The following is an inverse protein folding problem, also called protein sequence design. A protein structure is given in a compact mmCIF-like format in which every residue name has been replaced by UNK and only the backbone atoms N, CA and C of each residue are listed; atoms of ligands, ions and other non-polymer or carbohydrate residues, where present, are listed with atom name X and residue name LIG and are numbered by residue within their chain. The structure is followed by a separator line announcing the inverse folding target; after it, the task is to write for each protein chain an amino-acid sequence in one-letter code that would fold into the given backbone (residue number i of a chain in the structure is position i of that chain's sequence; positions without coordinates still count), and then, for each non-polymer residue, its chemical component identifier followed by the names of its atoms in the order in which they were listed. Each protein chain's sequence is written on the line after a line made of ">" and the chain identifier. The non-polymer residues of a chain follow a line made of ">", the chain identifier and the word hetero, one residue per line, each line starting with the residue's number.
data_IF_215370397751
#
_entry.id   IF_215370397751
#
_cell.length_a   1.000
_cell.length_b   1.000
_cell.length_c   1.000
_cell.angle_alpha   90.00
_cell.angle_beta   90.00
_cell.angle_gamma   90.00
#
_symmetry.space_group_name_H-M   'P 1'
#
loop_
_entity.id
_entity.type
_entity.pdbx_description
1 polymer ?
#
# COMPACT_ATOMS: atom_id res chain seq x y z
N UNK A 1 16.63 -25.77 -5.55
CA UNK A 1 15.92 -24.38 -6.42
C UNK A 1 15.34 -24.18 -4.59
N UNK A 2 15.34 -22.51 -4.05
CA UNK A 2 14.24 -22.34 -3.46
C UNK A 2 13.67 -21.19 -3.84
N UNK A 3 12.02 -22.31 -3.78
CA UNK A 3 10.99 -20.86 -4.61
C UNK A 3 11.01 -19.64 -4.08
N UNK A 4 11.30 -18.58 -4.97
CA UNK A 4 10.87 -17.26 -4.64
C UNK A 4 9.64 -17.20 -4.08
N UNK A 5 9.18 -16.32 -2.96
CA UNK A 5 8.21 -15.96 -2.62
C UNK A 5 7.46 -15.14 -3.92
N UNK A 6 6.33 -15.64 -4.36
CA UNK A 6 5.62 -15.09 -5.14
C UNK A 6 4.78 -13.96 -4.27
N UNK A 7 5.24 -12.54 -4.80
CA UNK A 7 4.17 -11.47 -4.13
C UNK A 7 2.62 -12.17 -4.29
N UNK A 8 1.93 -11.44 -3.08
CA UNK A 8 0.23 -12.01 -2.93
C UNK A 8 -0.32 -11.10 -4.02
N UNK A 9 -0.22 -10.91 -5.18
CA UNK A 9 -1.54 -10.30 -6.12
C UNK A 9 -2.80 -10.35 -5.25
N UNK A 10 -3.30 -9.30 -4.70
CA UNK A 10 -4.93 -9.48 -3.93
C UNK A 10 -4.99 -9.93 -2.88
N UNK A 11 -4.00 -9.90 -1.60
CA UNK A 11 -3.83 -10.53 -0.47
C UNK A 11 -5.22 -9.83 0.26
N UNK A 12 -5.51 -8.81 0.25
CA UNK A 12 -6.81 -8.13 0.70
C UNK A 12 -8.36 -8.15 0.22
N UNK A 13 -8.42 -9.62 -1.14
CA UNK A 13 -9.88 -9.53 -1.28
C UNK A 13 -10.49 -8.63 -1.30
N UNK A 14 -10.44 -7.23 -1.56
CA UNK A 14 -10.92 -6.52 -1.33
C UNK A 14 -11.76 -5.78 -2.87
N UNK A 15 -13.30 -5.52 -2.95
CA UNK A 15 -13.51 -4.43 -4.27
C UNK A 15 -13.47 -3.15 -4.15
N UNK A 16 -13.05 -2.77 -5.36
CA UNK A 16 -12.64 -1.05 -5.76
C UNK A 16 -13.50 -0.82 -5.10
N UNK A 17 -13.03 0.53 -4.47
CA UNK A 17 -13.90 1.73 -4.26
C UNK A 17 -14.59 2.25 -5.24
N UNK A 18 -15.79 1.93 -5.70
CA UNK A 18 -16.47 2.32 -6.68
C UNK A 18 -17.30 3.35 -5.25
N UNK A 19 -17.37 4.50 -5.67
CA UNK A 19 -18.05 5.43 -4.91
C UNK A 19 -19.42 5.18 -6.06
N UNK A 20 -20.10 4.89 -5.70
CA UNK A 20 -21.92 4.71 -6.56
C UNK A 20 -22.32 5.83 -7.01
N UNK A 21 -22.91 5.98 -8.12
CA UNK A 21 -23.33 7.47 -8.42
C UNK A 21 -24.69 6.91 -8.09
N UNK A 22 -25.75 7.87 -7.33
CA UNK A 22 -26.55 7.50 -6.43
C UNK A 22 -27.92 7.35 -7.86
N UNK A 23 -28.18 5.68 -7.78
CA UNK A 23 -29.40 5.19 -8.76
C UNK A 23 -30.20 4.89 -7.88
N UNK A 24 -31.41 5.75 -7.89
CA UNK A 24 -32.91 5.37 -6.67
C UNK A 24 -33.32 4.19 -7.32
N UNK A 25 -33.30 3.24 -6.41
CA UNK A 25 -34.16 2.22 -6.15
C UNK A 25 -35.68 2.39 -5.59
N UNK A 26 -36.58 2.60 -5.23
CA UNK A 26 -37.71 2.64 -3.98
C UNK A 26 -38.07 1.55 -4.00
N UNK A 27 -37.61 1.17 -3.00
CA UNK A 27 -38.47 0.11 -1.71
C UNK A 27 -38.16 0.73 -0.26
N UNK A 28 -38.99 0.40 0.75
CA UNK A 28 -40.06 0.72 1.74
C UNK A 28 -38.79 -0.23 2.69
N UNK A 29 -37.64 0.32 3.38
CA UNK A 29 -36.66 -0.34 4.27
C UNK A 29 -37.39 -0.80 5.64
N UNK A 30 -37.69 -2.17 4.88
CA UNK A 30 -37.38 -3.30 6.04
C UNK A 30 -36.71 -3.51 6.50
N UNK A 31 -36.63 -3.56 7.88
CA UNK A 31 -35.64 -3.52 9.18
C UNK A 31 -34.50 -2.74 9.23
N UNK A 32 -34.03 -1.71 10.45
CA UNK A 32 -33.05 -1.03 10.63
C UNK A 32 -31.93 -2.09 10.31
N UNK A 33 -31.12 -2.02 9.83
CA UNK A 33 -30.02 -3.28 9.69
C UNK A 33 -28.96 -2.67 10.96
N UNK A 34 -27.95 -3.19 11.70
CA UNK A 34 -27.28 -2.92 13.04
C UNK A 34 -25.92 -3.49 12.41
N UNK A 35 -24.65 -2.32 13.33
CA UNK A 35 -23.79 -2.87 13.11
C UNK A 35 -23.61 -4.04 13.96
N UNK A 36 -22.61 -5.01 13.00
CA UNK A 36 -22.06 -6.10 13.51
C UNK A 36 -20.77 -6.51 14.68
N UNK A 37 -20.14 -5.24 14.41
CA UNK A 37 -18.61 -5.10 15.40
C UNK A 37 -19.12 -5.46 16.68
N UNK A 38 -18.24 -5.73 17.50
CA UNK A 38 -18.72 -5.89 18.71
C UNK A 38 -18.30 -4.44 19.20
N UNK A 39 -19.45 -4.42 20.54
CA UNK A 39 -18.92 -3.11 21.66
C UNK A 39 -17.69 -2.91 21.69
N UNK A 40 -17.12 -1.46 21.62
CA UNK A 40 -16.17 -0.75 22.62
C UNK A 40 -15.71 -1.30 23.97
N UNK A 41 -17.40 -1.79 24.92
CA UNK A 41 -16.66 -2.12 26.12
C UNK A 41 -16.39 -3.50 25.99
N UNK A 42 -16.26 -4.27 25.27
CA UNK A 42 -16.32 -5.42 24.89
C UNK A 42 -17.54 -6.74 25.61
N UNK A 43 -18.69 -6.57 25.72
CA UNK A 43 -19.81 -6.94 26.39
C UNK A 43 -20.99 -6.90 24.44
N UNK A 44 -21.60 -7.26 23.90
CA UNK A 44 -22.24 -7.19 22.88
C UNK A 44 -21.60 -6.81 21.46
N UNK A 45 -22.50 -6.72 21.00
CA UNK A 45 -22.65 -5.95 19.55
C UNK A 45 -22.93 -4.22 19.85
N UNK A 46 -22.30 -3.88 18.57
CA UNK A 46 -22.29 -2.05 18.65
C UNK A 46 -23.88 -1.66 18.75
N UNK A 47 -24.93 -2.09 18.12
CA UNK A 47 -26.14 -2.37 17.52
C UNK A 47 -26.80 -0.56 17.44
N UNK A 48 -25.18 0.18 16.37
CA UNK A 48 -25.91 1.21 16.11
C UNK A 48 -26.70 1.05 14.60
N UNK A 49 -27.41 1.43 14.40
CA UNK A 49 -28.05 1.54 13.22
C UNK A 49 -26.85 2.35 12.13
N UNK A 50 -27.21 1.46 10.69
CA UNK A 50 -26.45 1.40 9.68
C UNK A 50 -27.18 2.14 8.45
N UNK A 51 -27.03 2.35 7.52
CA UNK A 51 -27.01 2.64 6.27
C UNK A 51 -26.48 1.70 5.11
N UNK A 52 -27.39 1.40 4.07
CA UNK A 52 -27.54 0.45 2.97
C UNK A 52 -25.68 0.22 2.48
N UNK A 53 -24.58 1.58 2.57
CA UNK A 53 -23.37 1.19 2.16
C UNK A 53 -22.32 1.09 3.54
N UNK A 54 -22.83 1.21 4.86
CA UNK A 54 -21.86 1.00 6.08
C UNK A 54 -21.47 -0.79 6.09
N UNK A 55 -21.35 -0.98 4.97
CA UNK A 55 -20.68 -2.82 5.01
C UNK A 55 -18.95 -3.01 4.71
N UNK A 56 -18.98 -4.06 6.10
CA UNK A 56 -17.65 -4.27 5.60
C UNK A 56 -17.05 -4.84 3.91
N UNK A 57 -15.99 -4.15 3.15
CA UNK A 57 -15.54 -4.06 1.64
C UNK A 57 -14.54 -5.12 1.34
N UNK A 58 -14.92 -6.70 2.55
CA UNK A 58 -13.96 -7.59 2.58
C UNK A 58 -15.01 -8.89 1.79
N UNK A 59 -14.41 -8.97 0.89
CA UNK A 59 -15.27 -10.22 0.06
C UNK A 59 -15.03 -11.42 0.77
N UNK A 60 -14.68 -11.77 1.80
CA UNK A 60 -14.77 -12.84 2.69
C UNK A 60 -15.87 -13.45 3.08
N UNK A 61 -16.71 -11.74 3.74
CA UNK A 61 -18.03 -12.13 3.85
C UNK A 61 -18.92 -12.86 3.23
N UNK A 62 -19.36 -12.28 2.07
CA UNK A 62 -20.10 -12.46 0.92
C UNK A 62 -19.97 -14.66 0.93
N UNK A 63 -18.71 -14.20 0.72
CA UNK A 63 -18.32 -16.03 0.30
C UNK A 63 -18.27 -17.07 1.55
N UNK A 64 -18.16 -16.45 2.89
CA UNK A 64 -18.57 -17.42 4.25
C UNK A 64 -19.98 -17.24 4.55
N UNK A 65 -20.45 -16.46 4.84
CA UNK A 65 -21.24 -15.92 5.54
C UNK A 65 -22.40 -15.82 4.79
N UNK A 66 -22.96 -15.50 3.11
CA UNK A 66 -24.00 -15.11 2.87
C UNK A 66 -24.77 -14.01 2.95
N UNK A 67 -24.25 -13.17 4.09
CA UNK A 67 -24.90 -12.21 4.38
C UNK A 67 -23.22 -10.66 4.62
N UNK A 68 -23.82 -9.65 4.11
CA UNK A 68 -23.03 -8.34 4.42
C UNK A 68 -22.80 -8.09 5.43
N UNK A 69 -21.83 -8.08 6.42
CA UNK A 69 -20.77 -7.62 7.74
C UNK A 69 -21.20 -5.89 7.66
N UNK A 70 -22.00 -5.68 8.90
CA UNK A 70 -22.12 -3.99 9.11
C UNK A 70 -21.71 -3.69 9.71
N UNK A 71 -21.13 -2.55 9.54
CA UNK A 71 -19.99 -2.04 10.44
C UNK A 71 -20.26 0.15 10.48
N UNK A 72 -20.66 0.68 11.29
CA UNK A 72 -21.39 1.58 11.49
C UNK A 72 -19.86 2.88 11.48
N UNK A 73 -20.04 4.24 11.13
CA UNK A 73 -19.04 5.07 11.00
C UNK A 73 -18.30 5.26 12.11
N UNK A 74 -18.95 5.01 13.15
CA UNK A 74 -17.65 5.24 14.66
C UNK A 74 -16.83 3.84 14.55
N UNK A 75 -17.30 2.78 14.81
CA UNK A 75 -16.95 1.78 14.32
C UNK A 75 -15.75 1.30 13.26
N UNK A 76 -16.19 1.87 12.01
CA UNK A 76 -15.20 1.69 10.98
C UNK A 76 -13.85 3.12 11.56
N UNK A 77 -14.07 3.87 11.79
CA UNK A 77 -12.98 4.93 12.50
C UNK A 77 -12.08 4.37 13.67
N UNK A 78 -13.21 3.60 14.46
CA UNK A 78 -12.04 3.31 16.12
C UNK A 78 -11.72 1.87 15.55
N UNK A 79 -11.87 1.14 14.28
CA UNK A 79 -11.08 0.23 13.95
C UNK A 79 -9.78 0.57 13.38
N UNK A 80 -9.69 1.52 12.44
CA UNK A 80 -8.46 2.00 11.96
C UNK A 80 -7.53 2.72 13.06
N UNK A 81 -8.59 3.28 14.16
CA UNK A 81 -7.56 3.74 14.99
C UNK A 81 -6.95 2.67 15.74
N UNK A 82 -7.71 1.67 16.34
CA UNK A 82 -6.78 0.38 16.79
C UNK A 82 -5.59 -0.10 15.90
N UNK A 83 -5.79 0.12 14.94
CA UNK A 83 -4.30 -0.80 14.07
C UNK A 83 -2.87 0.39 13.70
N UNK A 84 -3.45 1.55 14.47
CA UNK A 84 -2.45 2.89 14.86
C UNK A 84 -2.13 3.12 16.18
N UNK A 85 -2.94 2.20 16.86
CA UNK A 85 -1.95 2.06 18.51
C UNK A 85 -2.69 3.19 18.87
N UNK A 86 -4.18 3.78 18.38
CA UNK A 86 -4.59 5.36 19.44
C UNK A 86 -5.57 4.74 20.27
N UNK A 87 -5.63 3.31 20.02
CA UNK A 87 -6.83 2.53 20.89
C UNK A 87 -6.06 1.17 21.24
N UNK A 88 -7.21 0.82 22.40
CA UNK A 88 -6.62 -0.47 22.75
C UNK A 88 -5.18 -0.92 23.16
N UNK A 89 -4.97 -2.45 23.01
CA UNK A 89 -4.14 -2.90 23.28
C UNK A 89 -3.21 -3.61 21.85
N UNK A 90 -3.56 -2.81 20.95
CA UNK A 90 -2.89 -3.61 19.52
C UNK A 90 -1.51 -2.61 19.45
N UNK A 91 -0.21 -3.23 19.50
CA UNK A 91 0.52 -2.96 18.81
C UNK A 91 0.79 -1.84 17.49
N UNK A 92 0.20 -1.08 17.74
CA UNK A 92 0.18 0.37 16.42
C UNK A 92 1.26 -0.19 15.51
N UNK A 93 0.94 0.23 14.24
CA UNK A 93 1.29 -0.02 12.81
C UNK A 93 2.86 1.12 12.87
N UNK A 94 3.85 0.71 13.13
CA UNK A 94 5.25 1.45 13.06
C UNK A 94 5.23 2.37 11.48
N UNK A 95 5.76 3.51 11.28
CA UNK A 95 6.44 3.74 9.96
C UNK A 95 7.27 3.14 9.41
N UNK A 96 8.01 2.30 9.50
CA UNK A 96 8.98 1.62 9.17
C UNK A 96 8.51 0.56 8.78
N UNK A 97 7.18 -0.14 9.30
CA UNK A 97 7.00 -1.01 9.23
C UNK A 97 6.04 -1.06 7.29
N UNK A 98 5.28 0.38 7.59
CA UNK A 98 4.62 0.83 5.81
C UNK A 98 6.26 0.85 5.04
N UNK A 99 7.20 1.48 5.24
CA UNK A 99 8.29 2.21 4.52
C UNK A 99 9.03 0.67 4.50
N UNK A 100 9.16 -0.51 4.81
CA UNK A 100 9.71 -1.64 5.14
C UNK A 100 8.77 -2.57 3.78
N UNK A 101 7.61 -2.27 3.47
CA UNK A 101 6.84 -2.71 2.40
C UNK A 101 7.00 -2.37 0.50
N UNK A 102 8.60 -1.34 0.71
CA UNK A 102 8.83 -0.84 -0.29
C UNK A 102 10.55 -1.42 -0.92
N UNK A 103 10.96 -1.75 -2.06
CA UNK A 103 11.95 -2.19 -2.43
C UNK A 103 12.49 -0.95 -3.04
N UNK A 104 13.22 -0.45 -2.40
CA UNK A 104 14.22 0.99 -3.45
C UNK A 104 14.90 1.07 -4.60
N UNK A 105 14.75 1.78 -5.82
CA UNK A 105 15.61 2.20 -6.72
C UNK A 105 16.56 2.69 -6.17
N UNK A 106 18.18 2.65 -6.70
CA UNK A 106 19.16 3.69 -6.66
C UNK A 106 18.89 4.63 -7.23
N UNK A 107 19.82 5.83 -7.82
CA UNK A 107 19.55 7.37 -8.19
C UNK A 107 19.53 6.85 -9.85
N UNK A 108 20.11 6.03 -10.08
CA UNK A 108 20.39 5.72 -12.21
C UNK A 108 19.29 5.03 -12.31
N UNK A 109 18.81 3.73 -11.69
CA UNK A 109 17.66 3.06 -11.72
C UNK A 109 16.29 3.94 -11.75
N UNK A 110 16.36 4.75 -10.68
CA UNK A 110 14.69 5.44 -9.87
C UNK A 110 14.76 6.54 -11.30
N UNK A 111 16.21 7.23 -12.04
CA UNK A 111 15.72 8.14 -12.99
C UNK A 111 15.47 7.19 -14.41
N UNK A 112 16.12 6.18 -14.46
CA UNK A 112 16.13 5.64 -15.69
C UNK A 112 14.44 5.05 -15.69
N UNK A 113 13.81 4.38 -14.45
CA UNK A 113 12.63 3.93 -13.89
C UNK A 113 11.79 5.06 -13.95
N UNK A 114 11.63 6.16 -14.09
CA UNK A 114 11.07 7.31 -14.16
C UNK A 114 10.90 8.03 -15.04
N UNK A 115 12.15 7.88 -16.18
CA UNK A 115 12.03 8.78 -17.46
C UNK A 115 12.73 8.29 -18.44
N UNK A 116 12.84 7.47 -18.30
CA UNK A 116 14.39 6.10 -18.77
C UNK A 116 13.64 5.45 -19.92
N UNK A 117 14.22 5.61 -21.37
CA UNK A 117 13.70 4.76 -22.79
C UNK A 117 13.96 3.40 -22.08
N UNK A 118 12.71 2.62 -22.65
CA UNK A 118 12.46 1.37 -21.94
C UNK A 118 11.57 0.90 -20.61
N UNK A 119 11.62 2.27 -19.84
CA UNK A 119 11.08 2.20 -18.28
C UNK A 119 9.68 1.44 -17.75
N UNK A 120 9.03 1.28 -19.30
CA UNK A 120 7.75 0.24 -19.21
C UNK A 120 8.05 -0.78 -18.93
N UNK A 121 9.01 -1.49 -19.88
CA UNK A 121 9.34 -3.05 -20.13
C UNK A 121 10.14 -3.38 -18.78
N UNK A 122 10.81 -2.32 -17.76
CA UNK A 122 11.39 -2.68 -16.46
C UNK A 122 10.00 -2.80 -15.94
N UNK A 123 9.62 -1.76 -15.59
CA UNK A 123 7.92 -1.80 -14.82
C UNK A 123 7.42 -3.58 -15.49
N UNK A 124 7.42 -4.08 -16.43
CA UNK A 124 6.90 -5.08 -16.62
C UNK A 124 7.60 -5.97 -15.88
N UNK A 125 8.88 -5.82 -16.22
CA UNK A 125 9.97 -7.12 -15.86
C UNK A 125 9.78 -7.02 -14.13
N UNK A 126 9.18 -6.59 -13.63
CA UNK A 126 8.94 -5.87 -12.33
C UNK A 126 7.58 -6.43 -11.97
N UNK A 127 6.74 -7.01 -12.34
CA UNK A 127 5.40 -7.63 -12.30
C UNK A 127 4.65 -6.34 -12.19
N UNK A 128 4.74 -5.15 -12.48
CA UNK A 128 3.84 -4.07 -12.01
C UNK A 128 2.51 -4.19 -13.14
N UNK A 129 1.79 -3.91 -12.33
CA UNK A 129 0.27 -3.63 -13.15
C UNK A 129 -0.07 -2.82 -12.96
N UNK A 130 -0.40 -1.47 -12.11
CA UNK A 130 -0.25 -0.06 -11.83
C UNK A 130 1.07 0.34 -11.54
N UNK A 131 1.07 1.71 -12.28
CA UNK A 131 2.41 3.01 -11.84
C UNK A 131 1.90 4.21 -11.38
N UNK A 132 2.07 3.97 -10.10
CA UNK A 132 2.03 4.99 -9.40
C UNK A 132 2.67 6.30 -9.29
N UNK A 133 2.38 7.66 -9.47
CA UNK A 133 2.75 8.81 -9.50
C UNK A 133 3.51 9.25 -11.12
N UNK A 134 2.63 8.82 -11.81
CA UNK A 134 3.00 9.19 -13.58
C UNK A 134 3.22 10.14 -13.63
N UNK A 135 3.17 11.04 -13.14
CA UNK A 135 3.30 12.62 -13.36
C UNK A 135 4.64 12.93 -13.88
N UNK A 136 5.01 13.43 -15.28
CA UNK A 136 6.42 13.01 -15.85
C UNK A 136 6.60 15.02 -15.48
N UNK A 137 8.40 14.59 -15.02
CA UNK A 137 8.96 16.04 -14.53
C UNK A 137 8.74 17.01 -15.89
N UNK A 138 8.25 17.07 -17.14
CA UNK A 138 8.23 17.50 -17.98
C UNK A 138 6.42 18.32 -18.31
N UNK A 139 5.79 17.50 -17.65
CA UNK A 139 4.09 18.20 -17.36
C UNK A 139 3.46 17.38 -18.33
N UNK A 140 3.92 16.29 -18.63
CA UNK A 140 3.10 14.62 -18.86
C UNK A 140 2.54 14.30 -17.99
N UNK A 141 0.90 14.30 -17.71
CA UNK A 141 0.53 13.62 -17.22
C UNK A 141 0.15 12.27 -18.11
N UNK A 142 0.03 10.89 -17.34
CA UNK A 142 -0.26 9.42 -18.03
C UNK A 142 -1.07 9.10 -17.41
N UNK A 143 -2.50 9.42 -17.47
CA UNK A 143 -3.56 8.70 -17.05
C UNK A 143 -4.13 7.86 -18.07
N UNK A 144 -4.80 6.28 -17.27
CA UNK A 144 -5.41 5.41 -17.54
C UNK A 144 -4.55 3.86 -18.54
N UNK A 145 -5.05 2.93 -19.01
CA UNK A 145 -4.81 1.88 -19.03
C UNK A 145 -4.00 1.74 -20.38
N UNK A 146 -2.76 0.85 -20.29
CA UNK A 146 -2.06 1.01 -21.39
C UNK A 146 -1.78 -0.25 -21.99
N UNK A 147 -1.54 -0.90 -23.09
CA UNK A 147 -1.17 -2.59 -23.27
C UNK A 147 0.90 -2.54 -23.35
N UNK A 148 1.40 -3.21 -22.52
CA UNK A 148 2.32 -3.05 -22.84
C UNK A 148 3.09 -4.78 -23.01
N UNK A 149 3.67 -4.93 -23.95
CA UNK A 149 2.95 -6.38 -23.88
C UNK A 149 2.14 -7.23 -24.36
N UNK A 150 1.36 -6.58 -24.05
CA UNK A 150 0.50 -7.75 -24.48
C UNK A 150 -0.40 -7.77 -22.84
N UNK A 151 0.59 -6.81 -22.00
CA UNK A 151 -0.27 -6.95 -20.46
C UNK A 151 -0.61 -5.26 -20.22
N UNK A 152 -2.31 -5.41 -19.77
CA UNK A 152 -2.56 -4.58 -19.17
C UNK A 152 -1.37 -3.54 -18.19
N UNK A 153 -1.01 -2.56 -17.87
CA UNK A 153 -0.80 -1.49 -17.40
C UNK A 153 -1.28 0.08 -16.83
N UNK A 154 -1.65 -0.02 -15.50
CA UNK A 154 -2.82 1.39 -14.75
C UNK A 154 -1.70 1.96 -14.49
N UNK A 155 -2.07 3.32 -15.42
CA UNK A 155 -1.00 4.48 -14.53
C UNK A 155 -1.67 5.85 -14.04
N UNK A 156 -1.55 5.93 -12.83
CA UNK A 156 -2.27 6.64 -11.91
C UNK A 156 -1.24 7.62 -11.53
N UNK A 157 -1.68 9.01 -12.05
CA UNK A 157 -1.14 10.40 -11.62
C UNK A 157 -0.74 10.59 -10.67
N UNK A 158 -1.42 10.45 -9.77
CA UNK A 158 -1.12 10.34 -8.04
C UNK A 158 -0.78 9.56 -6.93
N UNK A 159 0.45 9.23 -6.45
CA UNK A 159 0.75 8.11 -5.52
C UNK A 159 -0.59 8.61 -4.28
N UNK A 160 -0.45 7.50 -3.87
CA UNK A 160 -1.65 6.87 -2.96
C UNK A 160 -0.38 7.39 -1.37
N UNK A 161 -1.64 7.75 -0.78
CA UNK A 161 -1.07 8.29 0.87
C UNK A 161 -0.16 6.69 1.16
N UNK A 162 0.75 7.07 2.36
CA UNK A 162 1.54 6.05 2.90
C UNK A 162 2.43 5.19 2.54
N UNK A 163 1.61 4.37 1.34
CA UNK A 163 3.15 3.19 0.69
C UNK A 163 3.02 3.83 -0.70
N UNK A 164 2.10 4.59 -1.37
CA UNK A 164 2.87 5.11 -2.50
C UNK A 164 1.88 4.44 -3.79
N UNK A 165 1.07 3.09 -3.48
CA UNK A 165 0.53 2.21 -3.88
C UNK A 165 -0.47 1.82 -3.27
N UNK A 166 -1.73 1.18 -3.94
CA UNK A 166 -3.41 0.72 -3.18
C UNK A 166 -2.84 -0.28 -1.61
N UNK A 167 -1.58 -0.67 -1.04
CA UNK A 167 -1.56 -1.44 -0.14
C UNK A 167 -2.54 -1.00 1.25
N UNK A 168 -1.62 0.49 1.39
CA UNK A 168 -1.91 1.34 2.57
C UNK A 168 -3.73 2.15 3.04
N UNK A 169 -3.99 2.25 1.44
CA UNK A 169 -5.55 2.56 1.28
C UNK A 169 -6.44 1.23 1.63
N UNK A 170 -5.91 0.51 1.50
CA UNK A 170 -6.77 -0.93 1.80
C UNK A 170 -6.66 -1.31 3.05
N UNK A 171 -5.74 -1.16 3.77
CA UNK A 171 -5.58 -1.51 4.94
C UNK A 171 -6.28 -0.41 6.08
N UNK A 172 -6.21 1.21 5.57
CA UNK A 172 -6.45 2.11 6.66
C UNK A 172 -7.79 2.95 6.42
N UNK A 173 -8.39 2.92 4.75
CA UNK A 173 -8.96 3.83 4.18
C UNK A 173 -10.53 3.47 4.25
N UNK A 174 -10.33 1.65 4.00
CA UNK A 174 -11.56 0.62 3.40
C UNK A 174 -12.47 0.23 4.37
N UNK A 175 -13.61 0.44 4.51
CA UNK A 175 -14.13 -0.05 5.79
C UNK A 175 -14.21 -1.32 5.98
N UNK A 176 -13.50 -1.93 7.15
CA UNK A 176 -13.61 -2.98 7.02
C UNK A 176 -13.95 -3.39 8.71
N UNK A 177 -14.23 -5.25 8.81
CA UNK A 177 -14.89 -4.61 10.48
C UNK A 177 -12.90 -5.41 10.76
N UNK A 178 -13.79 -5.40 12.24
CA UNK A 178 -12.02 -5.28 13.36
C UNK A 178 -11.13 -6.47 12.59
N UNK A 179 -11.59 -7.65 12.70
CA UNK A 179 -11.15 -8.94 12.05
C UNK A 179 -10.24 -8.96 11.05
N UNK A 180 -11.11 -8.52 10.12
CA UNK A 180 -10.73 -8.46 8.82
C UNK A 180 -9.75 -7.13 8.29
N UNK A 181 -9.85 -6.19 8.89
CA UNK A 181 -8.54 -5.05 8.97
C UNK A 181 -7.27 -5.76 10.02
N UNK A 182 -7.86 -6.15 11.12
CA UNK A 182 -6.13 -6.76 12.09
C UNK A 182 -5.50 -7.66 10.87
N UNK A 183 -6.51 -8.74 10.43
CA UNK A 183 -6.14 -10.02 9.62
C UNK A 183 -5.02 -9.65 8.19
N UNK A 184 -5.64 -8.76 7.36
CA UNK A 184 -5.19 -8.42 6.20
C UNK A 184 -3.75 -7.01 6.40
N UNK A 185 -4.01 -6.61 7.47
CA UNK A 185 -2.60 -5.69 8.07
C UNK A 185 -1.56 -6.51 8.64
N UNK A 186 -1.75 -7.72 9.56
CA UNK A 186 -0.62 -8.74 9.72
C UNK A 186 -0.66 -9.56 8.42
N UNK A 187 -1.05 -10.16 8.07
CA UNK A 187 -0.79 -11.05 6.74
C UNK A 187 -0.09 -10.30 5.63
N UNK A 188 -0.36 -9.11 4.93
CA UNK A 188 0.83 -7.65 4.49
C UNK A 188 1.76 -7.79 5.13
N UNK A 189 1.90 -7.84 6.30
CA UNK A 189 2.99 -7.55 6.57
C UNK A 189 4.34 -8.71 7.08
N UNK A 190 3.69 -9.89 7.64
CA UNK A 190 4.21 -11.12 7.24
C UNK A 190 5.08 -11.38 6.01
N UNK A 191 3.65 -11.28 5.39
CA UNK A 191 4.40 -11.37 3.04
C UNK A 191 5.37 -10.81 3.43
N UNK A 192 4.94 -8.92 3.22
CA UNK A 192 6.21 -8.21 3.38
C UNK A 192 7.87 -8.52 3.79
N UNK A 193 7.46 -9.11 5.25
CA UNK A 193 8.65 -9.75 5.90
C UNK A 193 9.23 -10.82 5.56
N UNK A 194 8.53 -12.40 4.84
CA UNK A 194 9.14 -13.48 3.80
C UNK A 194 9.67 -12.57 2.76
N UNK A 195 9.30 -11.89 2.22
CA UNK A 195 9.64 -11.07 1.26
C UNK A 195 11.71 -10.32 1.21
N UNK A 196 11.12 -9.90 2.64
CA UNK A 196 12.59 -9.22 2.78
C UNK A 196 13.44 -9.85 3.01
N UNK A 197 13.26 -11.05 4.28
CA UNK A 197 13.89 -12.09 4.41
C UNK A 197 14.75 -13.29 3.22
N UNK A 198 13.82 -13.16 2.25
CA UNK A 198 14.41 -13.85 1.31
C UNK A 198 15.49 -12.89 0.44
N UNK A 199 15.26 -12.12 0.35
CA UNK A 199 16.04 -10.67 -0.26
C UNK A 199 17.21 -10.64 0.46
N UNK A 200 17.33 -10.60 1.53
CA UNK A 200 18.70 -10.81 2.49
C UNK A 200 19.34 -11.73 2.11
N UNK A 201 18.82 -13.16 2.43
CA UNK A 201 19.69 -14.19 2.03
C UNK A 201 20.06 -14.58 1.31
N UNK A 202 19.21 -14.07 -0.62
CA UNK A 202 19.66 -14.59 -1.81
C UNK A 202 20.31 -13.61 -2.09
N UNK A 203 20.46 -12.31 -2.09
CA UNK A 203 20.71 -11.10 -2.39
C UNK A 203 22.49 -10.80 -1.70
N UNK A 204 22.15 -10.89 -0.58
CA UNK A 204 22.80 -10.29 0.33
C UNK A 204 22.84 -9.17 0.80
N UNK A 205 21.67 -8.77 0.96
CA UNK A 205 21.26 -7.51 1.34
C UNK A 205 19.77 -6.64 0.84
N UNK A 206 19.41 -5.35 1.36
CA UNK A 206 19.01 -4.57 0.55
C UNK A 206 19.89 -4.05 -0.63
N UNK A 207 19.16 -4.68 -2.13
CA UNK A 207 19.77 -4.55 -3.21
C UNK A 207 18.96 -3.75 -3.96
N UNK A 208 18.94 -2.73 -5.36
CA UNK A 208 17.98 -1.87 -5.77
C UNK A 208 17.64 -3.16 -6.86
N UNK A 209 16.29 -2.77 -6.62
CA UNK A 209 15.53 -3.74 -7.38
C UNK A 209 15.46 -3.85 -9.27
N UNK A 210 15.88 -2.11 -9.49
CA UNK A 210 16.14 -2.20 -10.74
C UNK A 210 17.68 -2.44 -11.45
N UNK A 211 18.77 -2.52 -10.34
CA UNK A 211 20.25 -3.33 -10.77
C UNK A 211 20.10 -4.90 -11.00
N UNK A 212 19.14 -5.42 -10.11
CA UNK A 212 18.61 -6.75 -10.44
C UNK A 212 18.21 -7.31 -11.34
N UNK A 213 17.61 -6.53 -12.16
CA UNK A 213 16.99 -6.84 -13.57
C UNK A 213 18.33 -6.82 -14.34
N UNK A 214 19.42 -6.50 -14.39
CA UNK A 214 20.57 -6.37 -15.50
C UNK A 214 22.07 -6.67 -15.00
N UNK A 215 21.92 -6.86 -13.68
CA UNK A 215 23.49 -7.11 -12.85
C UNK A 215 23.07 -8.44 -11.98
N UNK A 216 24.26 -8.47 -11.32
CA UNK A 216 24.55 -9.83 -10.71
C UNK A 216 24.07 -9.19 -9.09
N UNK A 217 23.46 -9.92 -7.91
CA UNK A 217 23.79 -9.11 -6.73
C UNK A 217 24.90 -8.53 -5.90
N UNK A 218 26.40 -8.86 -6.52
CA UNK A 218 27.45 -8.20 -5.87
C UNK A 218 27.91 -6.84 -6.90
N UNK A 219 27.12 -6.99 -8.00
CA UNK A 219 27.35 -5.77 -8.27
C UNK A 219 25.97 -5.06 -8.38
N UNK A 220 25.13 -5.04 -7.96
CA UNK A 220 23.86 -4.22 -7.48
C UNK A 220 24.31 -2.87 -6.41
N UNK A 221 23.98 -1.84 -6.75
CA UNK A 221 24.04 -0.31 -5.95
C UNK A 221 25.92 -0.36 -6.15
N UNK A 222 26.68 -0.89 -6.74
CA UNK A 222 28.51 -0.62 -7.59
C UNK A 222 27.97 0.38 -8.17
N UNK A 223 28.90 1.75 -7.82
CA UNK A 223 29.21 3.09 -8.71
C UNK A 223 27.47 4.08 -8.84
N UNK A 224 26.90 3.76 -7.71
CA UNK A 224 25.97 4.86 -7.64
C UNK A 224 26.72 5.98 -6.53
N UNK A 225 27.30 6.52 -6.69
CA UNK A 225 28.42 7.75 -6.12
C UNK A 225 27.93 8.36 -5.17
N UNK A 226 27.90 8.43 -3.97
CA UNK A 226 27.77 9.06 -2.54
C UNK A 226 27.50 10.60 -2.75
N UNK A 227 27.09 10.92 -3.79
CA UNK A 227 27.21 12.33 -3.49
C UNK A 227 25.65 13.32 -4.41
N UNK A 228 25.03 14.09 -2.97
CA UNK A 228 24.25 14.99 -2.73
C UNK A 228 23.04 14.81 -3.65
N UNK A 229 22.07 14.06 -3.39
CA UNK A 229 20.19 13.70 -3.85
C UNK A 229 19.30 14.85 -3.44
N UNK A 230 19.80 16.12 -4.21
CA UNK A 230 18.85 16.85 -4.25
C UNK A 230 17.76 17.50 -5.68
N UNK A 231 18.06 16.31 -6.40
CA UNK A 231 17.36 16.35 -7.93
C UNK A 231 16.73 14.99 -8.42
N UNK A 232 16.76 14.26 -8.08
CA UNK A 232 16.58 13.27 -8.73
C UNK A 232 15.31 12.55 -8.02
N UNK A 233 14.63 11.66 -8.89
CA UNK A 233 13.36 11.31 -8.41
C UNK A 233 13.38 10.18 -7.63
N UNK A 234 12.73 9.96 -6.39
CA UNK A 234 12.50 8.64 -5.71
C UNK A 234 11.60 7.54 -6.50
N UNK A 235 12.14 6.59 -6.34
CA UNK A 235 11.13 5.46 -6.97
C UNK A 235 11.00 3.97 -6.07
N UNK A 236 10.35 3.35 -6.28
CA UNK A 236 10.46 1.64 -5.83
C UNK A 236 9.58 0.89 -6.21
N UNK A 237 9.53 -0.50 -5.91
CA UNK A 237 8.34 -1.30 -6.15
C UNK A 237 7.71 -1.85 -4.72
N UNK A 238 6.42 -1.82 -4.83
CA UNK A 238 5.57 -2.66 -3.64
C UNK A 238 6.12 -3.83 -3.63
N UNK A 239 7.14 -4.40 -2.41
CA UNK A 239 6.98 -5.67 -2.15
C UNK A 239 5.69 -6.56 -1.88
N UNK A 240 4.15 -5.79 -1.55
CA UNK A 240 3.05 -6.40 -1.08
C UNK A 240 2.08 -6.63 -2.04
N UNK A 241 2.76 -5.78 -3.16
CA UNK A 241 1.47 -5.57 -4.62
C UNK A 241 2.54 -5.74 -6.01
N UNK A 242 3.70 -5.46 -5.53
CA UNK A 242 4.99 -5.26 -7.04
C UNK A 242 4.27 -4.12 -7.69
N UNK A 243 3.14 -3.16 -7.16
CA UNK A 243 2.84 -1.92 -8.10
C UNK A 243 4.20 -1.07 -8.10
N UNK A 244 4.16 -0.42 -9.05
CA UNK A 244 5.31 0.96 -9.10
C UNK A 244 4.95 1.75 -8.41
N UNK A 245 6.25 2.60 -8.14
CA UNK A 245 5.62 4.16 -7.73
C UNK A 245 6.91 4.44 -8.32
N UNK A 246 7.00 5.70 -8.87
CA UNK A 246 7.73 6.93 -9.37
C UNK A 246 7.63 8.83 -9.17
N UNK A 247 8.50 9.17 -9.50
CA UNK A 247 8.05 10.94 -9.55
C UNK A 247 8.32 11.29 -8.08
N UNK A 248 8.89 10.50 -6.95
CA UNK A 248 8.20 10.60 -5.62
C UNK A 248 9.81 11.75 -5.50
N UNK A 249 9.07 12.66 -4.45
CA UNK A 249 9.92 13.80 -3.68
C UNK A 249 10.88 13.45 -2.84
N UNK A 250 10.63 11.93 -1.62
CA UNK A 250 11.09 12.15 -1.06
C UNK A 250 11.04 10.43 -0.44
N UNK A 251 11.36 9.41 0.39
CA UNK A 251 11.63 8.30 0.81
C UNK A 251 10.68 8.04 1.59
N UNK A 252 10.31 9.10 2.53
CA UNK A 252 9.24 8.98 3.52
C UNK A 252 7.93 8.10 3.12
N UNK A 253 7.15 8.62 4.27
CA UNK A 253 5.51 8.03 3.69
C UNK A 253 4.95 9.17 2.80
N UNK A 254 3.87 8.63 2.03
CA UNK A 254 3.39 9.69 1.15
C UNK A 254 2.25 10.37 2.07
N UNK A 255 1.74 11.76 1.65
CA UNK A 255 1.26 12.49 2.52
C UNK A 255 -0.27 11.84 1.78
N UNK A 256 -1.27 12.96 2.73
CA UNK A 256 -2.82 12.85 2.70
C UNK A 256 -3.15 11.51 3.57
N UNK A 257 -2.61 11.02 4.09
CA UNK A 257 -3.36 10.15 5.20
C UNK A 257 -3.70 10.86 6.53
N UNK A 258 -3.65 11.85 6.58
CA UNK A 258 -3.91 12.63 8.15
C UNK A 258 -5.67 12.75 8.51
N UNK A 259 -6.15 12.55 7.58
CA UNK A 259 -7.65 12.74 7.65
C UNK A 259 -8.31 11.46 7.92
N UNK A 260 -7.53 9.99 8.04
CA UNK A 260 -7.64 8.99 7.68
C UNK A 260 -8.14 8.19 9.65
N UNK A 261 -7.48 9.23 10.52
CA UNK A 261 -7.42 8.50 11.91
C UNK A 261 -8.04 9.66 12.74
N UNK A 262 -8.43 9.72 13.95
CA UNK A 262 -9.06 10.67 14.85
C UNK A 262 -8.30 11.43 14.88
N UNK A 263 -6.69 11.21 15.33
CA UNK A 263 -5.64 11.94 15.58
C UNK A 263 -4.43 11.24 14.72
N UNK A 264 -2.90 12.28 14.66
CA UNK A 264 -1.65 11.51 13.72
C UNK A 264 -1.34 10.46 14.72
N UNK A 265 -0.91 8.99 14.52
CA UNK A 265 -0.72 8.23 14.36
C UNK A 265 0.97 8.13 15.18
N UNK A 266 1.90 7.94 15.95
CA UNK A 266 2.91 8.30 16.39
C UNK A 266 4.14 8.37 15.98
N UNK A 267 4.86 9.03 15.46
CA UNK A 267 5.62 9.26 14.57
C UNK A 267 5.46 9.52 13.07
N UNK A 268 4.27 9.37 12.42
CA UNK A 268 3.84 9.25 11.31
C UNK A 268 4.01 10.54 10.71
N UNK A 269 4.13 11.48 11.04
CA UNK A 269 4.66 13.15 10.81
C UNK A 269 6.03 13.20 10.44
N UNK A 270 6.86 12.74 11.15
CA UNK A 270 8.40 12.76 11.45
C UNK A 270 8.93 11.80 10.37
N UNK A 271 8.24 11.23 9.49
CA UNK A 271 7.95 9.64 8.54
C UNK A 271 7.58 10.61 7.10
N UNK A 272 6.76 11.44 7.09
CA UNK A 272 6.42 11.84 6.31
C UNK A 272 7.11 12.44 5.35
N UNK A 273 7.42 12.13 3.98
CA UNK A 273 8.29 13.13 3.07
C UNK A 273 9.50 13.42 3.09
N UNK A 274 10.49 12.09 3.88
CA UNK A 274 11.38 12.46 4.87
C UNK A 274 12.58 12.62 3.67
N UNK A 275 13.45 13.51 3.44
CA UNK A 275 14.81 13.59 2.82
C UNK A 275 15.19 12.46 2.68
N UNK A 276 16.09 11.65 1.47
CA UNK A 276 16.49 11.05 1.81
C UNK A 276 18.02 10.81 2.15
N UNK A 277 17.44 10.24 3.39
CA UNK A 277 18.84 9.54 4.12
C UNK A 277 19.39 8.40 3.44
N UNK A 278 20.86 7.76 4.16
CA UNK A 278 21.27 6.58 3.81
C UNK A 278 20.42 5.47 4.14
N UNK A 279 20.07 5.07 2.78
CA UNK A 279 18.83 3.42 2.83
C UNK A 279 19.10 2.57 4.15
N UNK A 280 18.52 2.32 5.05
CA UNK A 280 18.50 1.27 5.57
C UNK A 280 18.73 0.04 5.42
N UNK A 281 20.53 -0.05 6.47
CA UNK A 281 21.16 -1.23 6.08
C UNK A 281 22.30 -1.17 5.34
N UNK A 282 22.62 0.09 4.65
CA UNK A 282 23.64 0.35 4.63
C UNK A 282 24.96 0.63 4.97
N UNK A 283 26.17 -0.43 5.82
CA UNK A 283 27.25 0.26 6.93
C UNK A 283 27.88 0.57 5.68
N UNK A 284 28.99 2.06 6.57
CA UNK A 284 29.90 2.53 5.96
C UNK A 284 31.00 1.93 4.68
#
# INVERSE_FOLDING_TARGET
>A
MRRTPIPARNIFGMTPLTIPSASSAGGEPDGSRECDEPSLTGNGKCDCPIGDHQVCTSVDHVHLTGHDWGVCDTCAQDNTDVVVGLRGEWKGVEPQELLNMRAYFCNSCAVSYSSGIGCLRRMLLHGASTVWGSGFLDGLDVQGTLTVNNHPMDFKKDALPLTGCSCATKMFKHRLCRNHRCFYIEQAFANVEAMRNWRNENLGGERCAGCLLTMSPGQANVGDGRTAFSHHPVAWICMQCNDAVVNQKGSGLVPGWESWFSSAPEGWAAATNRPRGHLPGQLP
#
